data_IF_035044357009
#
_entry.id   IF_035044357009
#
_cell.length_a   1.000
_cell.length_b   1.000
_cell.length_c   1.000
_cell.angle_alpha   90.00
_cell.angle_beta   90.00
_cell.angle_gamma   90.00
#
_symmetry.space_group_name_H-M   'P 1'
#
loop_
_entity.id
_entity.type
_entity.pdbx_description
1 polymer ?
#
# COMPACT_ATOMS: atom_id res chain seq x y z
N UNK A 1 3.04 -3.60 7.32
CA UNK A 1 4.39 -3.22 7.65
C UNK A 1 4.74 -1.74 8.32
N UNK A 2 6.14 -2.31 8.50
CA UNK A 2 6.80 -1.23 9.77
C UNK A 2 7.34 0.16 9.00
N UNK A 3 7.40 1.09 9.26
CA UNK A 3 7.48 2.17 8.73
C UNK A 3 9.17 2.46 8.57
N UNK A 4 10.18 1.58 9.61
CA UNK A 4 11.39 1.52 8.77
C UNK A 4 12.01 0.68 8.06
N UNK A 5 11.35 -0.50 7.93
CA UNK A 5 11.89 -0.88 6.76
C UNK A 5 11.50 -0.53 5.04
N UNK A 6 10.24 0.67 5.62
CA UNK A 6 10.21 1.04 4.43
C UNK A 6 11.25 2.08 4.23
N UNK A 7 11.85 2.98 5.16
CA UNK A 7 12.89 3.94 4.61
C UNK A 7 13.93 3.58 4.08
N UNK A 8 14.33 2.00 4.09
CA UNK A 8 15.36 0.85 3.84
C UNK A 8 15.69 1.05 2.59
N UNK A 9 14.08 0.62 2.15
CA UNK A 9 14.08 0.31 0.40
C UNK A 9 14.96 1.56 -0.32
N UNK A 10 14.90 1.09 -1.72
CA UNK A 10 14.73 2.18 -2.34
C UNK A 10 13.85 3.05 -3.38
N UNK A 11 13.47 4.51 -3.52
CA UNK A 11 12.79 5.15 -3.96
C UNK A 11 12.03 4.22 -5.42
N UNK A 12 12.59 3.31 -6.09
CA UNK A 12 12.26 2.67 -6.91
C UNK A 12 11.47 1.09 -6.76
N UNK A 13 11.72 0.49 -5.66
CA UNK A 13 11.61 -0.32 -4.95
C UNK A 13 9.98 -0.35 -4.10
N UNK A 14 10.08 1.88 -3.49
CA UNK A 14 8.67 1.71 -2.91
C UNK A 14 7.90 1.96 -3.75
N UNK A 15 7.98 2.61 -5.18
CA UNK A 15 7.48 2.59 -6.29
C UNK A 15 6.43 1.23 -6.89
N UNK A 16 7.57 0.12 -7.24
CA UNK A 16 6.82 -0.67 -7.55
C UNK A 16 5.87 -1.33 -6.61
N UNK A 17 6.17 -1.74 -5.03
CA UNK A 17 4.99 -2.38 -3.78
C UNK A 17 4.54 -1.04 -3.60
N UNK A 18 4.31 0.08 -3.91
CA UNK A 18 2.75 1.10 -4.20
C UNK A 18 1.97 0.68 -5.56
N UNK A 19 2.01 0.19 -6.71
CA UNK A 19 1.56 -0.46 -7.50
C UNK A 19 0.64 -1.66 -7.09
N UNK A 20 2.01 -2.75 -6.33
CA UNK A 20 1.53 -3.91 -5.96
C UNK A 20 -0.27 -3.64 -4.98
N UNK A 21 0.35 -2.89 -4.50
CA UNK A 21 -1.02 -2.49 -3.31
C UNK A 21 -1.84 -1.68 -3.84
N UNK A 22 -1.60 -0.79 -4.74
CA UNK A 22 -3.28 -0.41 -5.94
C UNK A 22 -3.44 -1.64 -6.47
N UNK A 23 -3.02 -2.47 -6.99
CA UNK A 23 -3.72 -3.38 -7.50
C UNK A 23 -4.63 -4.64 -6.76
N UNK A 24 -3.82 -4.86 -5.74
CA UNK A 24 -4.42 -5.77 -4.31
C UNK A 24 -5.53 -4.78 -3.96
N UNK A 25 -5.80 -3.37 -3.79
CA UNK A 25 -7.17 -2.64 -3.56
C UNK A 25 -7.73 -2.77 -4.67
N UNK A 26 -7.29 -2.57 -5.53
CA UNK A 26 -8.55 -2.66 -6.79
C UNK A 26 -9.52 -3.91 -6.64
N UNK A 27 -8.21 -5.28 -6.61
CA UNK A 27 -9.40 -6.07 -6.33
C UNK A 27 -9.87 -6.53 -5.13
N UNK A 28 -9.50 -6.09 -3.98
CA UNK A 28 -10.61 -5.89 -2.99
C UNK A 28 -11.80 -5.18 -2.69
N UNK A 29 -11.31 -4.20 -4.04
CA UNK A 29 -12.81 -3.37 -4.09
C UNK A 29 -13.84 -4.29 -4.92
N UNK A 30 -13.30 -4.85 -5.78
CA UNK A 30 -14.34 -5.36 -6.56
C UNK A 30 -14.94 -7.02 -6.04
N UNK A 31 -14.10 -7.53 -4.94
CA UNK A 31 -14.26 -8.55 -3.98
C UNK A 31 -15.47 -8.20 -3.33
N UNK A 32 -15.39 -6.81 -2.78
CA UNK A 32 -16.58 -5.88 -1.76
C UNK A 32 -17.38 -5.89 -2.61
N UNK A 33 -17.49 -5.65 -3.89
CA UNK A 33 -18.68 -4.97 -4.58
C UNK A 33 -19.80 -6.53 -4.95
N UNK A 34 -18.94 -7.77 -5.12
CA UNK A 34 -19.30 -8.67 -5.12
C UNK A 34 -20.27 -9.30 -4.24
N UNK A 35 -20.22 -9.05 -2.85
CA UNK A 35 -20.22 -9.25 -2.17
C UNK A 35 -19.26 -10.40 -0.84
N UNK A 36 -18.39 -10.94 -1.77
CA UNK A 36 -17.49 -12.36 -1.27
C UNK A 36 -15.99 -11.83 -0.51
N UNK A 37 -16.39 -10.41 0.22
CA UNK A 37 -15.16 -9.67 0.77
C UNK A 37 -14.94 -10.96 1.84
N UNK A 38 -14.33 -11.61 2.04
CA UNK A 38 -14.12 -12.06 3.22
C UNK A 38 -12.98 -11.49 4.69
N UNK A 39 -12.26 -10.65 4.34
CA UNK A 39 -11.59 -9.86 4.77
C UNK A 39 -11.89 -8.43 5.23
N UNK A 40 -12.78 -8.08 5.48
CA UNK A 40 -12.75 -6.17 5.71
C UNK A 40 -11.54 -5.77 5.91
N UNK A 41 -11.04 -6.51 7.34
CA UNK A 41 -9.68 -5.76 8.08
C UNK A 41 -8.84 -5.62 6.86
N UNK A 42 -8.18 -6.28 6.38
CA UNK A 42 -6.92 -6.26 5.50
C UNK A 42 -6.99 -5.35 4.27
N UNK A 43 -8.29 -5.02 4.26
CA UNK A 43 -8.06 -3.45 2.93
C UNK A 43 -7.93 -2.33 4.01
N UNK A 44 -8.46 -2.11 5.82
CA UNK A 44 -8.16 -1.24 5.89
C UNK A 44 -6.45 -1.11 6.60
N UNK A 45 -5.80 -2.41 6.64
CA UNK A 45 -4.18 -2.63 5.96
C UNK A 45 -3.33 -2.16 4.92
N UNK A 46 -4.05 -2.61 4.04
CA UNK A 46 -3.42 -2.33 2.64
C UNK A 46 -3.33 -0.76 2.38
N UNK A 47 -4.52 0.04 3.09
CA UNK A 47 -4.99 1.37 2.79
C UNK A 47 -3.68 2.00 3.60
N UNK A 48 -3.42 1.27 5.10
CA UNK A 48 -2.21 2.26 5.66
C UNK A 48 -1.18 1.96 5.36
N UNK A 49 -0.83 0.77 5.00
CA UNK A 49 0.34 0.80 4.36
C UNK A 49 0.52 1.36 2.90
N UNK A 50 -0.08 1.49 2.12
CA UNK A 50 -0.08 2.73 0.98
C UNK A 50 0.38 3.48 0.94
N UNK A 51 -0.35 4.78 2.18
CA UNK A 51 -0.29 5.76 2.63
C UNK A 51 0.89 5.91 3.37
N UNK A 52 1.69 4.83 3.77
CA UNK A 52 3.36 4.88 4.36
C UNK A 52 3.97 4.75 3.48
N UNK A 53 4.06 4.12 2.16
CA UNK A 53 4.72 4.21 1.11
C UNK A 53 4.80 5.57 0.50
N UNK A 54 3.85 6.40 0.32
CA UNK A 54 3.33 7.31 -0.06
C UNK A 54 4.22 8.50 0.91
N UNK A 55 3.57 8.43 1.96
CA UNK A 55 4.62 9.50 3.24
C UNK A 55 6.03 9.10 2.82
N UNK A 56 6.68 8.07 2.65
CA UNK A 56 8.36 7.64 2.73
C UNK A 56 9.13 8.16 1.64
N UNK A 57 7.98 7.93 0.58
CA UNK A 57 8.45 8.51 -0.84
C UNK A 57 8.65 9.84 -0.84
N UNK A 58 7.62 10.44 -0.61
CA UNK A 58 7.77 12.06 -0.30
C UNK A 58 8.47 12.69 0.76
N UNK A 59 8.61 11.91 1.66
CA UNK A 59 10.00 12.47 2.56
C UNK A 59 11.42 11.93 1.49
N UNK A 60 11.44 11.31 0.79
CA UNK A 60 12.87 10.99 0.44
C UNK A 60 12.68 11.34 -1.19
N UNK A 61 11.79 12.33 -1.21
CA UNK A 61 11.53 13.23 -2.62
C UNK A 61 12.13 14.88 -2.09
N UNK A 62 11.68 15.30 -1.01
CA UNK A 62 11.82 16.36 -0.37
C UNK A 62 13.02 17.08 0.05
N UNK A 63 14.02 15.82 0.64
CA UNK A 63 15.22 16.28 1.51
C UNK A 63 16.17 15.59 0.47
#
# INVERSE_FOLDING_TARGET
>A
MKAAELRDLAVEELGAKERDLTDQLFRMRIQKSMGQLEAPDKMRTVRRDLARIKTVMRQKRAG
#
